data_IF_676844660079
#
_entry.id   IF_676844660079
#
_cell.length_a   1.000
_cell.length_b   1.000
_cell.length_c   1.000
_cell.angle_alpha   90.00
_cell.angle_beta   90.00
_cell.angle_gamma   90.00
#
_symmetry.space_group_name_H-M   'P 1'
#
loop_
_entity.id
_entity.type
_entity.pdbx_description
1 polymer ?
#
# COMPACT_ATOMS: atom_id res chain seq x y z
N UNK A 1 3.69 15.83 12.76
CA UNK A 1 2.93 16.00 11.31
C UNK A 1 2.87 14.41 11.01
N UNK A 2 1.34 13.82 10.42
CA UNK A 2 1.01 12.51 10.23
C UNK A 2 1.59 12.33 8.85
N UNK A 3 2.44 11.06 8.84
CA UNK A 3 2.78 10.63 7.53
C UNK A 3 1.87 9.58 6.87
N UNK A 4 1.51 9.27 5.61
CA UNK A 4 1.33 7.62 5.36
C UNK A 4 2.80 6.72 5.52
N UNK A 5 2.06 5.45 5.76
CA UNK A 5 3.28 4.28 5.97
C UNK A 5 2.84 3.01 5.09
N UNK A 6 3.59 2.70 4.52
CA UNK A 6 3.10 1.59 3.60
C UNK A 6 3.90 0.16 3.96
N UNK A 7 2.97 -0.86 4.41
CA UNK A 7 3.38 -1.94 4.95
C UNK A 7 3.41 -3.14 3.70
N UNK A 8 3.99 -4.08 4.11
CA UNK A 8 3.82 -5.59 3.41
C UNK A 8 2.88 -6.75 4.31
N UNK A 9 1.63 -6.82 3.32
CA UNK A 9 1.45 -8.36 4.63
C UNK A 9 0.89 -9.54 3.75
N UNK A 10 1.02 -10.53 4.67
CA UNK A 10 0.03 -11.91 3.77
C UNK A 10 -1.22 -12.07 4.16
N UNK A 11 -2.07 -12.34 2.96
CA UNK A 11 -3.15 -11.90 2.60
C UNK A 11 -3.37 -14.10 3.12
N UNK A 12 -5.26 -13.81 3.66
CA UNK A 12 -5.55 -15.07 3.79
C UNK A 12 -5.55 -16.25 2.38
N UNK A 13 -5.47 -15.48 1.65
CA UNK A 13 -4.78 -16.43 0.18
C UNK A 13 -3.71 -17.23 -0.03
N UNK A 14 -2.45 -16.53 0.88
CA UNK A 14 -1.63 -17.10 0.92
C UNK A 14 -0.51 -16.15 -0.29
N UNK A 15 -1.19 -14.89 -0.82
CA UNK A 15 -0.46 -14.03 -1.63
C UNK A 15 -0.22 -12.76 -0.67
N UNK A 16 0.73 -12.15 -1.15
CA UNK A 16 0.65 -10.62 -0.21
C UNK A 16 0.89 -9.49 -0.86
N UNK A 17 0.41 -8.58 -0.42
CA UNK A 17 -0.08 -7.45 -0.61
C UNK A 17 0.79 -5.97 -0.10
N UNK A 18 0.58 -5.00 -0.45
CA UNK A 18 0.95 -3.74 0.13
C UNK A 18 -0.11 -3.06 0.84
N UNK A 19 0.05 -2.32 1.67
CA UNK A 19 -1.10 -1.58 2.35
C UNK A 19 -0.36 -0.03 2.92
N UNK A 20 -1.35 0.53 2.57
CA UNK A 20 -1.22 2.22 2.75
C UNK A 20 -1.84 2.59 3.98
N UNK A 21 -1.07 3.27 4.50
CA UNK A 21 -1.71 3.57 6.38
C UNK A 21 -1.81 5.41 6.00
N UNK A 22 -2.90 5.46 6.12
CA UNK A 22 -2.74 7.16 5.89
C UNK A 22 -3.56 7.35 7.39
N UNK A 23 -3.16 9.16 7.88
CA UNK A 23 -3.48 9.32 9.08
C UNK A 23 -4.55 8.95 9.45
N UNK A 24 -5.63 9.81 8.57
CA UNK A 24 -7.24 10.28 8.66
C UNK A 24 -8.01 9.15 8.32
N UNK A 25 -6.95 8.17 7.77
CA UNK A 25 -7.66 6.71 7.69
C UNK A 25 -7.62 5.01 9.19
N UNK A 26 -8.74 5.03 9.02
CA UNK A 26 -8.57 4.27 10.26
C UNK A 26 -7.73 2.58 9.74
N UNK A 27 -8.52 2.30 8.40
CA UNK A 27 -7.99 0.90 8.16
C UNK A 27 -6.87 1.11 6.88
N UNK A 28 -6.40 0.02 6.93
CA UNK A 28 -5.12 0.10 5.88
C UNK A 28 -6.15 -0.26 4.28
N UNK A 29 -5.31 0.19 3.68
CA UNK A 29 -5.84 0.85 2.35
C UNK A 29 -5.04 -0.22 1.34
N UNK A 30 -5.83 -1.39 0.88
CA UNK A 30 -4.77 -2.42 -0.32
C UNK A 30 -4.79 -1.73 -1.51
N UNK A 31 -3.23 -1.29 -1.99
CA UNK A 31 -3.09 -1.03 -3.16
C UNK A 31 -3.47 -1.55 -4.61
N UNK A 32 -3.93 -2.90 -4.67
CA UNK A 32 -4.01 -3.46 -5.63
C UNK A 32 -3.40 -4.32 -6.22
N UNK A 33 -2.56 -4.64 -5.40
CA UNK A 33 -1.20 -5.53 -6.04
C UNK A 33 -1.43 -6.40 -5.34
N UNK A 34 -1.13 -8.17 -5.75
CA UNK A 34 -0.53 -9.06 -4.97
C UNK A 34 0.44 -9.80 -5.73
N UNK A 35 1.23 -10.37 -4.53
CA UNK A 35 2.29 -10.94 -4.75
C UNK A 35 2.93 -12.54 -4.52
N UNK A 36 3.56 -13.09 -5.04
CA UNK A 36 4.08 -14.41 -4.53
C UNK A 36 4.79 -14.54 -3.14
N UNK A 37 5.33 -13.84 -3.37
CA UNK A 37 5.99 -13.62 -1.93
C UNK A 37 6.29 -11.96 -1.37
N UNK A 38 6.88 -11.83 0.06
CA UNK A 38 7.10 -11.09 0.36
C UNK A 38 8.00 -9.96 -0.45
N UNK A 39 9.53 -10.66 -0.60
CA UNK A 39 10.38 -9.88 -1.09
C UNK A 39 9.85 -9.29 -2.69
N UNK A 40 8.97 -9.84 -3.01
CA UNK A 40 8.59 -9.22 -4.80
C UNK A 40 7.30 -7.83 -4.32
N UNK A 41 6.28 -7.65 -3.34
CA UNK A 41 5.95 -7.03 -2.70
C UNK A 41 7.40 -6.09 -2.22
N UNK A 42 8.00 -6.00 -1.54
CA UNK A 42 8.96 -4.88 -1.21
C UNK A 42 9.38 -4.37 -2.32
N UNK A 43 9.89 -5.58 -2.87
CA UNK A 43 10.48 -4.61 -4.74
C UNK A 43 9.93 -3.93 -5.32
N UNK A 44 8.88 -4.27 -5.07
CA UNK A 44 7.60 -3.51 -6.00
C UNK A 44 7.33 -2.18 -5.43
N UNK A 45 7.29 -1.78 -4.13
CA UNK A 45 7.69 -0.85 -3.26
C UNK A 45 8.10 0.30 -3.99
N UNK A 46 9.49 -0.08 -4.62
CA UNK A 46 10.77 0.94 -5.43
C UNK A 46 10.85 0.79 -6.53
N UNK A 47 9.47 0.27 -7.08
CA UNK A 47 9.02 1.30 -8.49
C UNK A 47 8.60 2.41 -8.55
N UNK A 48 8.26 2.79 -9.51
CA UNK A 48 7.78 4.44 -9.62
C UNK A 48 5.95 3.94 -9.96
N UNK A 49 5.74 3.00 -10.42
CA UNK A 49 4.40 2.60 -10.29
C UNK A 49 3.82 2.58 -9.17
N UNK A 50 4.58 1.89 -8.06
CA UNK A 50 4.43 2.06 -6.38
C UNK A 50 4.03 3.73 -5.79
N UNK A 51 4.70 4.42 -6.25
CA UNK A 51 4.61 5.44 -5.88
C UNK A 51 3.21 6.23 -6.60
N UNK A 52 3.09 5.74 -7.85
CA UNK A 52 1.87 6.19 -8.19
C UNK A 52 0.49 5.96 -8.06
N UNK A 53 1.12 4.70 -7.73
CA UNK A 53 -0.77 4.28 -6.38
C UNK A 53 -0.44 4.48 -5.31
N UNK A 54 0.36 4.78 -4.60
CA UNK A 54 0.07 5.47 -3.74
C UNK A 54 -0.08 6.82 -3.70
N UNK A 55 0.38 7.94 -4.67
CA UNK A 55 -0.73 9.26 -5.01
C UNK A 55 -1.80 9.27 -4.94
N UNK A 56 -2.49 8.10 -5.77
CA UNK A 56 -3.56 7.97 -6.06
C UNK A 56 -4.29 7.32 -5.33
N UNK A 57 -4.17 6.59 -4.32
CA UNK A 57 -4.96 6.21 -3.13
C UNK A 57 -4.74 7.74 -2.14
N UNK A 58 -4.04 8.30 -2.28
CA UNK A 58 -3.82 8.79 -0.76
C UNK A 58 -4.67 10.23 -1.81
N UNK A 59 -4.54 10.12 -2.39
CA UNK A 59 -5.47 11.55 -3.28
C UNK A 59 -6.94 11.01 -3.33
N UNK A 60 -7.69 9.47 -3.54
CA UNK A 60 -9.02 9.47 -2.84
C UNK A 60 -9.25 9.18 -1.79
N UNK A 61 -8.40 9.04 -1.21
CA UNK A 61 -8.86 9.06 0.44
C UNK A 61 -8.43 10.17 1.34
N UNK A 62 -8.37 11.06 0.68
CA UNK A 62 -7.78 12.45 1.06
C UNK A 62 -9.05 13.11 1.67
N UNK A 63 -9.15 13.94 2.93
CA UNK A 63 -10.49 14.82 3.20
C UNK A 63 -10.30 16.16 2.90
N UNK A 64 -10.60 16.94 2.64
CA UNK A 64 -10.69 17.87 2.31
C UNK A 64 -11.02 19.16 2.79
#
# INVERSE_FOLDING_TARGET
>A
MAESKVTVEKLPNGKWACFLHLPDHPEPINLGKEFKNEERAETWLNVSEADTAIAMMTQKYKKS
#
